data_IF_295834471021
#
_entry.id   IF_295834471021
#
_cell.length_a   1.000
_cell.length_b   1.000
_cell.length_c   1.000
_cell.angle_alpha   90.00
_cell.angle_beta   90.00
_cell.angle_gamma   90.00
#
_symmetry.space_group_name_H-M   'P 1'
#
loop_
_entity.id
_entity.type
_entity.pdbx_description
1 polymer ?
#
# COMPACT_ATOMS: atom_id res chain seq x y z
N UNK A 1 -1.93 -31.05 25.12
CA UNK A 1 -1.35 -31.36 23.72
C UNK A 1 -0.34 -30.60 23.25
N UNK A 2 0.51 -31.05 23.31
CA UNK A 2 1.92 -30.19 22.43
C UNK A 2 1.83 -29.01 21.31
N UNK A 3 2.21 -28.00 21.40
CA UNK A 3 2.60 -27.34 20.88
C UNK A 3 3.63 -28.16 20.21
N UNK A 4 3.86 -28.03 19.00
CA UNK A 4 4.64 -28.78 17.87
C UNK A 4 5.78 -27.67 18.18
N UNK A 5 7.34 -28.39 18.22
CA UNK A 5 8.33 -27.69 18.75
C UNK A 5 8.79 -26.73 17.84
N UNK A 6 8.75 -25.11 17.94
CA UNK A 6 9.57 -23.66 16.67
C UNK A 6 10.82 -24.64 16.56
N UNK A 7 11.35 -24.72 15.10
CA UNK A 7 12.42 -24.83 15.25
C UNK A 7 13.03 -23.53 14.80
N UNK A 8 14.62 -23.36 15.54
CA UNK A 8 15.73 -22.41 15.56
C UNK A 8 14.76 -20.80 14.92
N UNK A 9 15.43 -20.07 15.40
CA UNK A 9 15.49 -18.67 15.13
C UNK A 9 16.40 -18.32 13.68
N UNK A 10 16.17 -17.69 12.33
CA UNK A 10 16.43 -18.01 11.22
C UNK A 10 17.07 -16.05 11.82
N UNK A 11 18.85 -15.91 11.08
CA UNK A 11 19.19 -15.04 12.11
C UNK A 11 18.41 -13.79 10.73
N UNK A 12 18.10 -12.29 12.00
CA UNK A 12 17.96 -11.35 11.76
C UNK A 12 18.75 -10.57 10.82
N UNK A 13 18.50 -10.45 9.29
CA UNK A 13 18.94 -9.40 8.38
C UNK A 13 19.07 -7.82 9.28
N UNK A 14 20.70 -7.75 9.45
CA UNK A 14 20.25 -6.44 10.55
C UNK A 14 20.74 -5.25 9.00
N UNK A 15 19.76 -4.68 8.82
CA UNK A 15 19.49 -3.02 7.46
C UNK A 15 18.31 -2.93 7.32
N UNK A 16 18.15 -1.46 7.14
CA UNK A 16 16.50 -0.86 6.62
C UNK A 16 16.75 -1.02 5.21
N UNK A 17 15.30 -1.51 5.31
CA UNK A 17 14.75 -1.83 3.84
C UNK A 17 15.45 -3.36 3.19
N UNK A 18 15.92 -4.51 3.85
CA UNK A 18 16.58 -5.73 3.19
C UNK A 18 15.56 -7.03 3.28
N UNK A 19 14.71 -6.97 3.83
CA UNK A 19 13.57 -7.66 4.34
C UNK A 19 12.26 -7.46 3.14
N UNK A 20 11.54 -7.97 2.45
CA UNK A 20 10.64 -8.15 1.56
C UNK A 20 9.77 -9.20 1.34
N UNK A 21 8.56 -8.99 0.87
CA UNK A 21 7.72 -9.96 1.33
C UNK A 21 6.14 -9.60 0.87
N UNK A 22 5.08 -10.53 0.97
CA UNK A 22 3.80 -10.49 0.35
C UNK A 22 3.14 -10.25 1.67
N UNK A 23 1.71 -9.39 1.55
CA UNK A 23 1.24 -9.03 2.71
C UNK A 23 0.42 -10.10 2.50
N UNK A 24 0.24 -11.31 3.52
CA UNK A 24 -0.18 -12.61 2.98
C UNK A 24 -1.91 -12.32 3.88
N UNK A 25 -2.00 -11.67 5.12
CA UNK A 25 -3.52 -11.64 5.77
C UNK A 25 -3.43 -10.44 6.31
N UNK A 26 -4.54 -9.47 6.47
CA UNK A 26 -4.56 -8.28 6.96
C UNK A 26 -6.10 -8.40 7.84
N UNK A 27 -6.25 -7.82 8.74
CA UNK A 27 -7.54 -7.77 9.37
C UNK A 27 -8.12 -5.82 9.94
N UNK A 28 -7.17 -5.19 9.70
CA UNK A 28 -7.21 -3.87 10.11
C UNK A 28 -6.59 -3.74 11.33
N UNK A 29 -6.40 -4.51 12.52
CA UNK A 29 -5.71 -4.08 13.30
C UNK A 29 -4.05 -5.33 13.42
N UNK A 30 -3.80 -5.76 12.93
CA UNK A 30 -2.61 -6.88 12.27
C UNK A 30 -2.85 -7.51 11.00
N UNK A 31 -1.83 -8.07 10.22
CA UNK A 31 -1.65 -8.54 9.34
C UNK A 31 -0.16 -9.56 9.68
N UNK A 32 0.47 -10.21 8.53
CA UNK A 32 0.88 -11.09 8.21
C UNK A 32 1.72 -10.94 6.60
N UNK A 33 3.18 -10.90 6.78
CA UNK A 33 4.04 -11.09 5.54
C UNK A 33 4.04 -12.40 5.46
N UNK A 34 4.09 -12.59 4.38
CA UNK A 34 4.87 -14.35 3.58
C UNK A 34 6.29 -13.30 3.25
N UNK A 35 7.93 -13.49 4.08
CA UNK A 35 9.00 -13.25 3.94
C UNK A 35 9.27 -14.56 2.40
N UNK A 36 9.68 -13.09 1.64
CA UNK A 36 10.86 -13.82 0.56
C UNK A 36 12.11 -14.99 0.83
N UNK A 37 12.46 -14.44 2.02
CA UNK A 37 13.42 -15.48 2.42
C UNK A 37 13.06 -16.96 3.12
N UNK A 38 12.12 -17.13 2.86
CA UNK A 38 10.97 -18.82 3.48
C UNK A 38 11.16 -18.97 4.79
N UNK A 39 11.56 -17.60 5.84
CA UNK A 39 10.99 -18.08 7.21
C UNK A 39 10.09 -17.78 7.49
N UNK A 40 9.98 -17.93 8.49
CA UNK A 40 8.42 -17.57 9.42
C UNK A 40 7.59 -16.00 8.75
N UNK A 41 5.97 -16.53 9.00
CA UNK A 41 5.49 -15.62 8.44
C UNK A 41 5.79 -14.08 9.39
N UNK A 42 5.98 -12.87 8.72
CA UNK A 42 6.54 -11.50 9.63
C UNK A 42 5.54 -11.06 9.88
N UNK A 43 4.93 -10.47 11.11
CA UNK A 43 4.25 -9.97 11.54
C UNK A 43 4.03 -8.46 11.72
N UNK A 44 3.05 -7.71 11.48
CA UNK A 44 2.82 -6.37 10.72
C UNK A 44 1.96 -5.47 11.35
N UNK A 45 1.85 -4.41 12.06
CA UNK A 45 0.54 -3.48 12.62
C UNK A 45 0.21 -2.38 11.81
N UNK A 46 -0.80 -1.85 11.87
CA UNK A 46 -1.03 -0.68 11.36
C UNK A 46 -0.20 0.40 11.14
N UNK A 47 0.70 0.56 12.64
CA UNK A 47 1.71 1.76 13.29
C UNK A 47 2.77 1.67 12.58
N UNK A 48 2.96 0.25 11.95
CA UNK A 48 4.31 0.56 11.45
C UNK A 48 4.47 0.06 9.62
N UNK A 49 3.47 0.79 9.74
CA UNK A 49 2.65 0.97 7.66
C UNK A 49 2.61 2.49 7.73
N UNK A 50 3.53 3.55 7.98
CA UNK A 50 3.31 5.32 7.60
C UNK A 50 3.03 5.52 6.04
N UNK A 51 3.74 4.85 5.35
CA UNK A 51 3.65 4.86 3.95
C UNK A 51 1.27 4.60 3.30
N UNK A 52 1.19 3.82 4.26
CA UNK A 52 -0.24 3.72 4.49
C UNK A 52 -0.85 4.15 5.19
N UNK A 53 -0.66 5.49 5.71
CA UNK A 53 -1.35 6.20 6.98
C UNK A 53 -1.94 5.50 8.03
N UNK A 54 -0.87 4.90 8.62
CA UNK A 54 -1.09 4.26 9.86
C UNK A 54 -2.06 3.05 9.23
N UNK A 55 -2.25 1.98 8.23
CA UNK A 55 -3.03 1.51 8.06
C UNK A 55 -2.57 0.04 7.07
N UNK A 56 -2.95 -1.27 7.43
CA UNK A 56 -1.86 -2.28 6.48
C UNK A 56 -2.53 -2.59 5.06
N UNK A 57 -1.56 -2.49 4.37
CA UNK A 57 -1.54 -2.90 2.96
C UNK A 57 -2.45 -4.11 3.04
N UNK A 58 -3.01 -3.85 1.70
CA UNK A 58 -3.76 -4.97 1.08
C UNK A 58 -3.16 -6.03 1.07
N UNK A 59 -3.88 -7.43 1.28
CA UNK A 59 -3.61 -8.85 0.95
C UNK A 59 -3.15 -8.55 -0.90
N UNK A 60 -1.96 -9.67 -1.02
CA UNK A 60 -1.40 -9.10 -2.61
C UNK A 60 -0.12 -8.66 -2.33
N UNK A 61 -0.05 -7.16 -1.09
CA UNK A 61 0.62 -6.26 -1.57
C UNK A 61 2.36 -6.47 -1.41
N UNK A 62 2.75 -6.12 -2.20
CA UNK A 62 4.51 -6.25 -2.09
C UNK A 62 5.28 -5.07 -1.47
N UNK A 63 6.18 -5.52 -0.19
CA UNK A 63 5.83 -4.92 0.78
C UNK A 63 8.08 -4.99 0.76
N UNK A 64 8.46 -3.68 1.26
CA UNK A 64 10.00 -4.01 1.96
C UNK A 64 9.76 -3.28 3.32
N UNK A 65 10.70 -3.40 4.01
CA UNK A 65 10.45 -3.53 5.89
C UNK A 65 11.87 -3.79 6.54
N UNK A 66 11.54 -3.61 7.35
CA UNK A 66 12.70 -3.54 9.00
C UNK A 66 12.12 -4.99 9.78
N UNK A 67 13.29 -5.34 10.33
CA UNK A 67 12.59 -7.01 11.04
C UNK A 67 13.24 -5.94 12.28
N UNK A 68 12.56 -5.34 13.70
CA UNK A 68 12.51 -5.36 14.93
C UNK A 68 12.40 -6.27 15.99
N UNK A 69 12.92 -6.40 16.74
CA UNK A 69 12.77 -7.03 17.90
C UNK A 69 11.60 -6.59 18.69
N UNK A 70 10.32 -6.97 18.99
CA UNK A 70 9.10 -6.64 19.94
C UNK A 70 10.15 -6.63 21.61
N UNK A 71 9.99 -5.48 22.13
CA UNK A 71 10.41 -5.17 22.95
C UNK A 71 10.18 -5.96 24.52
N UNK A 72 8.73 -5.97 24.00
CA UNK A 72 7.35 -6.46 24.88
C UNK A 72 7.51 -8.14 24.76
N UNK A 73 7.54 -8.38 23.85
CA UNK A 73 7.19 -10.34 23.90
C UNK A 73 8.84 -10.93 23.25
N UNK A 74 9.97 -10.23 22.85
CA UNK A 74 11.08 -10.44 21.84
C UNK A 74 10.65 -11.47 20.62
N UNK A 75 9.59 -11.49 19.99
CA UNK A 75 9.10 -11.66 18.87
C UNK A 75 9.76 -10.61 17.48
N UNK A 76 9.69 -11.14 16.25
CA UNK A 76 10.09 -10.10 15.09
C UNK A 76 8.60 -10.12 14.43
N UNK A 77 9.26 -8.26 14.48
CA UNK A 77 7.83 -7.71 13.95
C UNK A 77 8.50 -6.87 12.56
N UNK A 78 7.43 -6.67 11.89
CA UNK A 78 8.06 -5.63 10.69
C UNK A 78 7.82 -4.02 11.14
N UNK A 79 8.33 -3.48 10.74
CA UNK A 79 8.51 -2.12 11.02
C UNK A 79 9.37 -1.45 9.70
N UNK A 80 8.72 0.41 9.89
CA UNK A 80 9.12 0.70 8.13
C UNK A 80 8.27 0.08 7.46
N UNK A 81 7.99 -0.19 6.97
CA UNK A 81 6.79 -1.02 6.14
C UNK A 81 6.50 -0.23 4.77
N UNK A 82 7.02 -0.73 3.64
CA UNK A 82 7.19 0.14 2.74
C UNK A 82 6.78 -0.06 1.31
N UNK A 83 6.18 0.02 0.23
CA UNK A 83 6.11 -0.63 -1.03
C UNK A 83 7.03 -1.36 -1.17
N UNK A 84 7.19 -2.34 -2.02
CA UNK A 84 8.65 -3.12 -2.67
C UNK A 84 8.97 -1.78 -3.78
N UNK A 85 9.54 -1.70 -3.88
CA UNK A 85 10.53 -0.35 -5.05
C UNK A 85 9.99 -1.65 -6.56
N UNK A 86 9.38 -0.91 -7.46
CA UNK A 86 8.95 -0.94 -8.80
C UNK A 86 7.54 -2.05 -8.55
N UNK A 87 7.04 -2.37 -7.24
CA UNK A 87 5.52 -3.21 -7.03
C UNK A 87 4.36 -2.12 -7.66
N UNK A 88 4.19 -2.34 -8.52
CA UNK A 88 2.91 -1.84 -9.37
C UNK A 88 1.30 -1.71 -8.22
N UNK A 89 1.31 -1.40 -7.28
CA UNK A 89 0.40 -1.65 -6.07
C UNK A 89 -1.21 -0.74 -6.75
N UNK A 90 -1.48 -1.64 -7.73
CA UNK A 90 -2.77 -1.13 -7.89
C UNK A 90 -3.86 -1.07 -6.92
N UNK A 91 -4.23 0.19 -6.45
CA UNK A 91 -5.09 0.24 -5.27
C UNK A 91 -6.96 1.31 -6.09
N UNK A 92 -7.82 1.50 -5.23
CA UNK A 92 -9.10 1.75 -5.82
C UNK A 92 -9.43 2.55 -4.50
N UNK A 93 -10.20 3.58 -5.08
CA UNK A 93 -10.78 4.72 -3.93
C UNK A 93 -11.66 5.85 -4.66
N UNK A 94 -11.98 6.79 -3.67
CA UNK A 94 -12.91 8.05 -4.06
C UNK A 94 -12.37 9.21 -4.25
N UNK A 95 -12.49 9.97 -5.12
CA UNK A 95 -12.02 11.43 -4.96
C UNK A 95 -13.08 12.04 -3.97
N UNK A 96 -12.35 12.49 -2.86
CA UNK A 96 -12.89 13.31 -1.34
C UNK A 96 -13.13 14.62 -1.30
N UNK A 97 -11.78 14.99 -1.59
CA UNK A 97 -11.35 16.86 -1.87
C UNK A 97 -10.33 16.92 -2.84
N UNK A 98 -10.51 18.00 -3.51
CA UNK A 98 -10.04 18.95 -4.20
C UNK A 98 -9.73 20.43 -3.72
N UNK A 99 -8.35 20.73 -3.94
CA UNK A 99 -8.02 21.96 -3.43
C UNK A 99 -7.09 22.47 -4.27
N UNK A 100 -7.46 23.50 -5.44
CA UNK A 100 -6.65 24.11 -6.54
C UNK A 100 -6.40 23.24 -7.30
N UNK A 101 -4.25 22.85 -6.59
CA UNK A 101 -3.94 21.95 -7.86
C UNK A 101 -3.85 20.75 -7.26
N UNK A 102 -3.92 20.35 -6.40
CA UNK A 102 -4.00 18.70 -5.71
C UNK A 102 -5.69 18.33 -5.08
N UNK A 103 -5.48 16.76 -5.23
CA UNK A 103 -6.78 16.28 -4.33
C UNK A 103 -6.59 15.28 -3.72
N UNK A 104 -7.56 15.02 -2.96
CA UNK A 104 -7.12 13.43 -1.92
C UNK A 104 -8.10 12.50 -2.68
N UNK A 105 -7.62 11.18 -2.48
CA UNK A 105 -8.24 9.92 -2.53
C UNK A 105 -8.59 9.33 -1.24
N UNK A 106 -9.95 8.79 -1.48
CA UNK A 106 -10.23 7.77 -0.25
C UNK A 106 -10.01 6.47 -0.63
N UNK A 107 -9.15 5.88 0.35
CA UNK A 107 -8.60 4.20 0.15
C UNK A 107 -9.52 3.42 0.17
N UNK A 108 -10.18 2.83 -0.80
CA UNK A 108 -11.01 1.71 -0.40
C UNK A 108 -10.24 0.86 0.91
N UNK A 109 -8.89 0.66 0.62
CA UNK A 109 -8.40 -0.18 1.89
C UNK A 109 -8.45 0.28 2.98
N UNK A 110 -8.62 1.12 3.74
CA UNK A 110 -8.46 2.13 4.53
C UNK A 110 -7.70 2.91 4.80
N UNK A 111 -7.19 3.73 5.78
CA UNK A 111 -5.80 4.46 6.26
C UNK A 111 -6.24 6.20 5.70
N UNK A 112 -4.85 6.81 5.58
CA UNK A 112 -5.40 8.47 4.84
C UNK A 112 -5.78 8.50 3.94
N UNK A 113 -6.00 9.62 3.40
CA UNK A 113 -6.44 9.85 1.99
C UNK A 113 -5.09 9.72 1.39
N UNK A 114 -5.16 9.06 0.22
CA UNK A 114 -3.87 9.34 -0.90
C UNK A 114 -3.90 10.39 -1.54
N UNK A 115 -2.78 11.04 -1.44
CA UNK A 115 -2.60 12.50 -2.52
C UNK A 115 -2.46 12.12 -3.78
N UNK A 116 -3.44 13.16 -4.32
CA UNK A 116 -3.26 13.13 -6.08
C UNK A 116 -2.87 14.57 -7.04
N UNK A 117 -2.46 14.62 -8.09
CA UNK A 117 -2.20 15.65 -8.88
C UNK A 117 -2.90 15.35 -10.06
N UNK A 118 -2.69 17.19 -10.79
CA UNK A 118 -3.73 16.58 -12.18
C UNK A 118 -2.92 15.89 -13.24
N UNK A 119 -1.15 16.07 -13.12
CA UNK A 119 0.06 15.26 -14.07
C UNK A 119 -0.40 13.77 -13.83
N UNK A 120 -1.24 13.10 -13.14
CA UNK A 120 -1.45 11.61 -13.13
C UNK A 120 -2.50 11.30 -13.52
N UNK A 121 -3.33 12.04 -14.01
CA UNK A 121 -4.73 12.13 -13.98
C UNK A 121 -4.82 11.98 -15.42
N UNK A 122 -4.23 11.34 -16.41
CA UNK A 122 -4.11 11.44 -18.48
C UNK A 122 -5.32 10.92 -18.59
N UNK A 123 -6.08 9.94 -18.03
CA UNK A 123 -7.42 9.55 -18.63
C UNK A 123 -8.40 11.00 -18.38
N UNK A 124 -8.38 12.03 -17.47
CA UNK A 124 -9.05 13.29 -17.30
C UNK A 124 -7.98 14.64 -17.82
N UNK A 125 -7.49 14.01 -18.95
CA UNK A 125 -6.56 15.16 -19.79
C UNK A 125 -5.86 16.14 -18.90
N UNK A 126 -4.65 15.12 -18.15
CA UNK A 126 -4.66 16.17 -17.20
C UNK A 126 -5.52 17.01 -15.96
N UNK A 127 -5.68 16.51 -15.69
CA UNK A 127 -6.73 17.72 -14.58
C UNK A 127 -7.79 16.24 -13.85
N UNK A 128 -7.87 16.94 -12.38
CA UNK A 128 -8.17 16.12 -11.45
C UNK A 128 -9.51 15.67 -11.82
N UNK A 129 -9.94 14.33 -11.59
CA UNK A 129 -11.21 14.19 -11.65
C UNK A 129 -12.26 14.43 -10.75
N UNK A 130 -13.49 15.11 -11.05
CA UNK A 130 -14.62 15.47 -9.86
C UNK A 130 -14.51 14.42 -8.31
N UNK A 131 -15.07 15.14 -7.75
CA UNK A 131 -15.27 14.93 -6.19
C UNK A 131 -16.32 13.58 -6.41
N UNK A 132 -16.02 12.49 -5.85
CA UNK A 132 -16.87 11.62 -5.83
C UNK A 132 -16.85 9.99 -6.94
N UNK A 133 -15.84 11.13 -7.83
CA UNK A 133 -15.35 10.06 -9.16
C UNK A 133 -14.15 8.64 -8.40
N UNK A 134 -14.72 7.51 -8.96
CA UNK A 134 -14.37 6.03 -8.35
C UNK A 134 -13.19 5.92 -9.24
N UNK A 135 -11.68 5.84 -8.56
CA UNK A 135 -10.68 5.77 -9.33
C UNK A 135 -10.04 4.46 -8.82
N UNK A 136 -9.40 3.77 -9.99
CA UNK A 136 -8.12 3.25 -9.81
C UNK A 136 -6.92 4.03 -10.00
N UNK A 137 -5.84 3.30 -9.36
CA UNK A 137 -3.93 3.91 -9.42
C UNK A 137 -3.01 2.93 -8.66
N UNK A 138 -1.93 3.42 -9.28
CA UNK A 138 -0.55 2.87 -8.30
C UNK A 138 -0.41 4.34 -7.63
N UNK A 139 0.63 3.36 -6.80
CA UNK A 139 1.02 3.76 -5.64
C UNK A 139 2.96 4.28 -5.37
N UNK A 140 2.99 5.51 -5.70
CA UNK A 140 4.51 6.09 -6.18
C UNK A 140 4.72 6.49 -5.35
N UNK A 141 6.40 6.23 -4.39
CA UNK A 141 7.17 7.06 -3.67
C UNK A 141 7.47 8.99 -4.20
N UNK A 142 7.15 9.96 -4.10
CA UNK A 142 7.47 11.39 -4.31
C UNK A 142 8.53 11.45 -3.75
N UNK A 143 9.87 11.57 -5.22
CA UNK A 143 11.00 11.83 -5.24
C UNK A 143 11.48 13.12 -4.21
N UNK A 144 10.37 13.99 -4.40
CA UNK A 144 10.78 15.38 -3.62
C UNK A 144 10.28 15.11 -2.34
N UNK A 145 9.34 14.42 -1.78
CA UNK A 145 9.27 14.79 -0.83
C UNK A 145 8.74 13.48 0.31
N UNK A 146 9.84 12.62 -0.23
CA UNK A 146 9.62 10.96 0.11
C UNK A 146 8.09 10.44 0.59
N UNK A 147 6.99 11.01 0.21
CA UNK A 147 5.59 10.89 0.83
C UNK A 147 5.21 10.31 -0.36
N UNK A 148 4.05 8.92 -0.20
CA UNK A 148 3.12 8.43 -0.98
C UNK A 148 2.53 9.26 -1.64
N UNK A 149 2.10 8.51 -3.29
CA UNK A 149 1.23 9.65 -4.03
C UNK A 149 0.61 8.97 -5.03
N UNK A 150 -0.39 8.80 -5.31
CA UNK A 150 -1.29 8.00 -6.51
C UNK A 150 -0.39 8.59 -7.64
N UNK A 151 -0.13 7.69 -8.48
CA UNK A 151 0.18 7.63 -10.08
C UNK A 151 -0.55 5.86 -11.16
N UNK A 152 -0.81 6.82 -12.44
CA UNK A 152 -1.39 6.12 -13.26
C UNK A 152 -2.99 6.07 -13.00
N UNK A 153 -3.48 7.32 -12.67
CA UNK A 153 -4.66 7.16 -12.05
C UNK A 153 -5.95 7.60 -13.16
N UNK A 154 -6.63 6.12 -13.31
CA UNK A 154 -7.72 5.84 -14.19
C UNK A 154 -8.93 5.80 -13.24
N UNK A 155 -10.10 5.54 -14.51
CA UNK A 155 -11.77 5.47 -14.08
C UNK A 155 -11.56 3.92 -13.85
N UNK A 156 -12.49 3.89 -12.70
CA UNK A 156 -12.43 2.42 -11.96
C UNK A 156 -14.13 2.17 -12.62
N UNK A 157 -13.76 1.25 -13.64
CA UNK A 157 -14.69 0.92 -14.67
C UNK A 157 -14.85 1.23 -16.22
N UNK A 158 -13.77 1.91 -16.32
CA UNK A 158 -13.42 2.72 -17.71
C UNK A 158 -12.24 1.52 -18.66
N UNK A 159 -12.73 0.43 -18.77
CA UNK A 159 -12.57 -0.36 -19.84
C UNK A 159 -13.29 -0.35 -21.11
N UNK A 160 -13.23 0.25 -21.99
CA UNK A 160 -13.38 0.61 -23.61
C UNK A 160 -14.37 0.17 -24.09
N UNK A 161 -15.30 0.75 -24.36
CA UNK A 161 -17.01 0.88 -25.21
C UNK A 161 -17.56 1.95 -26.03
N UNK A 162 -16.93 1.90 -27.09
CA UNK A 162 -17.28 3.24 -27.74
C UNK A 162 -18.53 2.99 -28.45
N UNK A 163 -18.74 4.28 -29.42
CA UNK A 163 -19.79 4.36 -30.14
C UNK A 163 -21.05 5.49 -29.93
N UNK A 164 -20.73 6.11 -30.23
CA UNK A 164 -22.34 7.04 -29.86
C UNK A 164 -23.52 6.60 -31.05
N UNK A 165 -24.67 6.79 -30.93
CA UNK A 165 -25.98 7.61 -31.44
C UNK A 165 -26.43 8.46 -30.98
N UNK A 166 -27.44 9.39 -30.56
CA UNK A 166 -26.93 10.46 -32.62
C UNK A 166 -28.17 9.45 -32.79
N UNK A 167 -29.06 9.78 -32.50
CA UNK A 167 -30.46 9.62 -33.47
C UNK A 167 -31.79 10.29 -32.52
#
# INVERSE_FOLDING_TARGET
PAQPAQPAAAAVPAGPGECSGTILAANGSYGFIEQDSGGDNMFVIPSSCPFWGNCLPPVGSRVQYDVVADLKTGRPRAENVQPLDGAEQVLAGSIVKISGSYGFIQQDSGGENMFVIPSTCQAWGNTLPPIGTRVVYTVVTDEKTGRPRADNVEPEGGGGGGWGAGG
#
